data_IF_697970290012
#
_entry.id   IF_697970290012
#
_cell.length_a   1.000
_cell.length_b   1.000
_cell.length_c   1.000
_cell.angle_alpha   90.00
_cell.angle_beta   90.00
_cell.angle_gamma   90.00
#
_symmetry.space_group_name_H-M   'P 1'
#
loop_
_entity.id
_entity.type
_entity.pdbx_description
1 polymer ?
#
# COMPACT_ATOMS: atom_id res chain seq x y z
N UNK A 1 -29.25 -10.42 -4.94
CA UNK A 1 -28.79 -8.86 -4.90
C UNK A 1 -28.38 -8.20 -3.43
N UNK A 2 -29.43 -8.22 -2.21
CA UNK A 2 -29.50 -7.28 -1.30
C UNK A 2 -28.64 -7.67 -0.21
N UNK A 3 -28.43 -9.07 0.13
CA UNK A 3 -27.58 -9.45 0.97
C UNK A 3 -26.55 -9.00 1.16
N UNK A 4 -25.62 -9.11 -0.16
CA UNK A 4 -24.18 -8.61 -0.06
C UNK A 4 -23.64 -6.87 0.16
N UNK A 5 -24.84 -5.72 0.55
CA UNK A 5 -24.77 -4.73 0.42
C UNK A 5 -24.71 -4.55 2.20
N UNK A 6 -26.00 -5.48 2.81
CA UNK A 6 -25.77 -5.36 4.20
C UNK A 6 -24.99 -5.98 4.78
N UNK A 7 -23.81 -6.92 4.59
CA UNK A 7 -22.77 -7.55 4.77
C UNK A 7 -21.47 -6.43 4.86
N UNK A 8 -21.33 -5.67 3.75
CA UNK A 8 -20.67 -4.21 3.32
C UNK A 8 -20.78 -3.37 4.30
N UNK A 9 -21.98 -3.03 4.60
CA UNK A 9 -22.22 -2.08 5.40
C UNK A 9 -21.55 -2.69 7.04
N UNK A 10 -22.32 -3.73 7.59
CA UNK A 10 -21.75 -3.71 8.92
C UNK A 10 -20.53 -4.49 8.95
N UNK A 11 -19.72 -4.99 7.70
CA UNK A 11 -18.43 -4.73 7.98
C UNK A 11 -17.58 -2.98 8.03
N UNK A 12 -18.37 -2.07 7.57
CA UNK A 12 -17.79 -0.99 7.12
C UNK A 12 -18.05 0.00 8.96
N UNK A 13 -19.36 -0.59 9.30
CA UNK A 13 -19.84 0.16 10.59
C UNK A 13 -18.70 -0.71 11.61
N UNK A 14 -18.44 -1.94 11.89
CA UNK A 14 -17.80 -2.42 12.14
C UNK A 14 -15.89 -2.04 12.38
N UNK A 15 -15.46 -2.09 11.16
CA UNK A 15 -14.44 -1.20 10.96
C UNK A 15 -14.13 -0.08 11.26
N UNK A 16 -14.96 0.95 11.39
CA UNK A 16 -14.79 2.52 11.62
C UNK A 16 -15.26 2.22 12.94
N UNK A 17 -16.18 1.50 14.06
CA UNK A 17 -16.35 1.33 15.60
C UNK A 17 -14.56 0.63 15.95
N UNK A 18 -14.09 0.16 15.06
CA UNK A 18 -12.66 -0.71 15.97
C UNK A 18 -11.61 0.48 15.60
N UNK A 19 -12.33 1.73 14.57
CA UNK A 19 -11.04 2.58 14.61
C UNK A 19 -11.35 3.24 15.12
N UNK A 20 -12.49 3.72 15.88
CA UNK A 20 -12.33 4.99 16.98
C UNK A 20 -12.23 4.71 18.43
N UNK A 21 -12.31 3.53 18.49
CA UNK A 21 -12.06 2.93 19.97
C UNK A 21 -11.02 2.63 20.29
N UNK A 22 -9.97 2.09 19.32
CA UNK A 22 -8.68 2.02 19.77
C UNK A 22 -7.34 2.57 20.22
N UNK A 23 -6.13 2.85 21.23
CA UNK A 23 -5.41 3.20 20.96
C UNK A 23 -4.16 2.69 19.85
N UNK A 24 -4.28 3.52 19.15
CA UNK A 24 -2.90 3.32 17.82
C UNK A 24 -1.76 3.26 18.25
N UNK A 25 -1.40 4.07 19.42
CA UNK A 25 -0.11 4.18 19.58
C UNK A 25 0.73 2.70 19.01
N UNK A 26 0.34 1.56 19.86
CA UNK A 26 1.45 0.49 20.31
C UNK A 26 1.68 0.34 18.24
N UNK A 27 0.39 -0.09 17.63
CA UNK A 27 -0.03 -0.18 16.33
C UNK A 27 0.77 1.05 15.62
N UNK A 28 1.27 2.34 15.62
CA UNK A 28 2.03 2.74 14.90
C UNK A 28 3.44 2.65 14.90
N UNK A 29 4.01 2.43 16.03
CA UNK A 29 5.41 1.54 16.26
C UNK A 29 5.82 0.87 15.70
N UNK A 30 4.88 0.16 15.66
CA UNK A 30 5.27 -1.61 15.41
C UNK A 30 5.10 -1.16 13.14
N UNK A 31 4.21 -0.48 12.79
CA UNK A 31 4.19 -0.13 11.22
C UNK A 31 5.23 0.80 11.27
N UNK A 32 6.11 1.43 11.68
CA UNK A 32 6.89 2.29 11.46
C UNK A 32 8.02 1.76 11.63
N UNK A 33 8.55 0.22 12.55
CA UNK A 33 9.25 -0.43 12.62
C UNK A 33 9.00 -1.40 10.81
N UNK A 34 7.70 -1.88 10.80
CA UNK A 34 7.69 -2.66 9.63
C UNK A 34 8.08 -1.63 8.41
N UNK A 35 7.74 -0.89 7.96
CA UNK A 35 7.98 0.19 7.30
C UNK A 35 9.31 0.45 6.53
N UNK A 36 10.73 0.45 8.05
CA UNK A 36 11.80 0.62 8.39
C UNK A 36 12.49 -0.13 7.55
N UNK A 37 12.11 -1.44 7.52
CA UNK A 37 12.93 -2.60 7.26
C UNK A 37 12.44 -2.50 6.00
N UNK A 38 10.84 -2.63 5.44
CA UNK A 38 11.10 -2.72 4.16
C UNK A 38 11.38 -1.40 3.41
N UNK A 39 11.47 0.00 3.78
CA UNK A 39 12.25 0.84 2.54
C UNK A 39 13.95 0.35 2.53
N UNK A 40 15.00 -0.13 3.80
CA UNK A 40 15.78 -0.52 3.85
C UNK A 40 16.28 -1.57 2.83
N UNK A 41 14.68 -2.72 2.65
CA UNK A 41 15.38 -3.87 1.98
C UNK A 41 15.03 -3.86 0.20
N UNK A 42 14.62 -2.72 -0.06
CA UNK A 42 13.90 -2.18 -1.51
C UNK A 42 13.45 -0.74 -1.58
N UNK A 43 14.93 -0.05 -2.63
CA UNK A 43 14.79 1.08 -3.07
C UNK A 43 13.90 1.58 -3.91
N UNK A 44 13.40 0.78 -4.47
CA UNK A 44 11.98 0.47 -5.62
C UNK A 44 10.87 1.67 -4.90
N UNK A 45 11.05 1.99 -3.34
CA UNK A 45 9.51 2.55 -2.85
C UNK A 45 10.56 3.73 -2.68
N UNK A 46 11.18 4.01 -3.09
CA UNK A 46 11.73 5.85 -3.29
C UNK A 46 10.86 6.40 -4.27
N UNK A 47 10.77 5.69 -5.65
CA UNK A 47 10.03 6.45 -6.82
C UNK A 47 8.66 6.07 -7.06
N UNK A 48 8.36 5.88 -6.19
CA UNK A 48 6.13 5.48 -6.24
C UNK A 48 5.95 7.00 -6.10
N UNK A 49 5.76 6.93 -7.43
CA UNK A 49 4.37 8.33 -7.39
C UNK A 49 2.95 7.96 -7.96
N UNK A 50 1.94 7.94 -6.94
CA UNK A 50 0.51 7.91 -7.61
C UNK A 50 -0.40 9.40 -7.86
N UNK A 51 -1.10 9.55 -8.97
CA UNK A 51 -1.93 10.17 -9.72
C UNK A 51 -3.31 10.16 -8.42
N UNK A 52 -3.38 8.71 -7.87
CA UNK A 52 -4.68 8.44 -6.82
C UNK A 52 -4.76 9.82 -5.94
N UNK A 53 -5.24 10.02 -5.33
CA UNK A 53 -5.55 10.91 -4.00
C UNK A 53 -5.68 9.59 -2.85
N UNK A 54 -6.21 8.83 -2.85
CA UNK A 54 -6.19 7.93 -1.61
C UNK A 54 -4.32 7.15 -1.38
N UNK A 55 -4.47 6.78 -2.62
CA UNK A 55 -3.07 6.18 -2.57
C UNK A 55 -1.67 7.05 -2.39
N UNK A 56 -2.09 8.07 -2.56
CA UNK A 56 -0.86 9.66 -2.18
C UNK A 56 -1.13 9.53 -0.64
N UNK A 57 -2.25 9.36 -0.25
CA UNK A 57 -2.13 9.27 1.41
C UNK A 57 -1.72 8.37 2.19
N UNK A 58 -1.73 7.18 1.45
CA UNK A 58 -1.55 5.92 2.16
C UNK A 58 0.61 6.34 2.38
N UNK A 59 1.01 6.92 1.07
CA UNK A 59 2.53 6.75 0.58
C UNK A 59 3.18 7.81 1.46
N UNK A 60 2.42 9.54 1.43
CA UNK A 60 2.52 9.67 2.97
C UNK A 60 2.87 9.22 4.05
N UNK A 61 1.66 8.52 4.66
CA UNK A 61 1.76 8.02 5.74
C UNK A 61 3.02 6.68 5.85
N UNK A 62 3.25 6.10 4.89
CA UNK A 62 4.61 5.91 4.72
C UNK A 62 5.75 6.18 4.70
N UNK A 63 5.84 7.23 4.23
CA UNK A 63 7.04 8.40 4.18
C UNK A 63 7.28 9.19 5.39
N UNK A 64 6.38 9.20 6.30
CA UNK A 64 6.50 9.69 7.84
C UNK A 64 6.86 8.92 8.56
N UNK A 65 6.14 7.75 8.40
CA UNK A 65 6.80 6.06 9.52
C UNK A 65 8.61 5.99 9.00
N UNK A 66 8.59 6.41 7.74
CA UNK A 66 10.10 5.71 7.49
C UNK A 66 11.09 6.77 7.93
N UNK A 67 10.49 8.34 7.52
CA UNK A 67 11.40 9.55 8.34
C UNK A 67 11.33 9.34 9.65
N UNK A 68 10.76 8.91 10.40
CA UNK A 68 10.04 8.49 11.90
C UNK A 68 11.17 7.81 12.46
N UNK A 69 11.50 6.44 11.88
CA UNK A 69 12.26 5.52 11.69
C UNK A 69 13.73 5.65 11.68
N UNK A 70 14.15 6.40 10.69
CA UNK A 70 15.75 7.18 10.26
C UNK A 70 15.57 8.74 11.56
N UNK A 71 14.68 9.00 12.09
CA UNK A 71 15.28 9.86 12.95
C UNK A 71 13.87 9.79 14.61
N UNK A 72 14.26 9.44 15.24
CA UNK A 72 12.84 9.40 16.12
C UNK A 72 13.03 10.87 16.98
N UNK A 73 11.73 11.27 16.72
CA UNK A 73 11.36 12.32 17.42
C UNK A 73 10.00 12.62 18.08
N UNK A 74 9.81 13.32 18.93
CA UNK A 74 8.18 13.67 18.92
C UNK A 74 7.35 14.23 17.88
N UNK A 75 8.15 15.29 17.53
CA UNK A 75 7.72 15.80 15.99
C UNK A 75 7.52 15.18 14.92
N UNK A 76 8.56 14.14 14.82
CA UNK A 76 8.00 12.87 13.47
C UNK A 76 7.23 12.10 13.61
N UNK A 77 6.93 11.67 14.60
CA UNK A 77 5.74 11.04 15.54
C UNK A 77 4.36 11.14 15.29
N UNK A 78 4.71 12.85 16.05
CA UNK A 78 3.26 13.54 15.63
C UNK A 78 2.56 13.52 13.89
N UNK A 79 3.56 13.26 13.10
CA UNK A 79 3.11 13.21 11.44
C UNK A 79 2.82 12.41 11.29
N UNK A 80 3.64 10.95 11.75
CA UNK A 80 2.93 9.80 11.60
C UNK A 80 1.44 9.62 12.23
N UNK A 81 1.31 9.95 13.45
CA UNK A 81 -0.37 10.71 13.85
C UNK A 81 -0.98 11.13 13.01
N UNK A 82 -0.59 12.48 12.24
CA UNK A 82 -1.28 13.14 11.62
C UNK A 82 -1.71 12.51 10.13
N UNK A 83 -0.48 12.05 9.59
CA UNK A 83 -1.06 10.95 8.37
C UNK A 83 -1.36 10.01 8.14
N UNK A 84 -1.50 9.30 9.89
CA UNK A 84 -2.82 7.62 9.95
C UNK A 84 -3.98 8.74 10.10
N UNK A 85 -3.93 9.99 10.95
CA UNK A 85 -5.97 10.19 11.12
C UNK A 85 -6.03 10.71 9.98
N UNK A 86 -5.22 11.18 8.60
CA UNK A 86 -6.03 11.66 7.52
C UNK A 86 -6.15 10.44 6.35
N UNK A 87 -6.22 8.94 6.73
CA UNK A 87 -6.52 8.02 6.05
C UNK A 87 -8.00 7.60 6.28
N UNK A 88 -8.75 7.02 5.42
CA UNK A 88 -9.84 6.84 5.59
C UNK A 88 -9.71 5.12 6.50
N UNK A 89 -11.09 4.60 6.95
CA UNK A 89 -11.16 3.49 7.40
C UNK A 89 -10.42 2.30 6.74
N UNK A 90 -11.04 2.48 5.27
CA UNK A 90 -10.36 0.77 4.58
C UNK A 90 -8.99 1.12 4.68
N UNK A 91 -8.81 2.33 4.43
CA UNK A 91 -7.38 2.40 4.24
C UNK A 91 -6.21 1.88 5.53
N UNK A 92 -6.84 2.40 7.00
CA UNK A 92 -6.63 2.04 8.11
C UNK A 92 -6.09 0.66 8.32
N UNK A 93 -7.75 0.06 7.88
CA UNK A 93 -7.79 -1.23 7.93
C UNK A 93 -6.64 -2.42 7.21
N UNK A 94 -6.74 -1.62 6.01
CA UNK A 94 -5.33 -2.30 4.75
C UNK A 94 -4.15 -2.17 5.72
N UNK A 95 -3.37 -1.19 5.99
CA UNK A 95 -2.24 -0.83 6.81
C UNK A 95 -2.29 -2.11 7.77
N UNK A 96 -3.39 -2.12 8.57
CA UNK A 96 -3.43 -2.98 9.85
C UNK A 96 -2.96 -4.45 9.26
N UNK A 97 -3.72 -4.59 8.06
CA UNK A 97 -3.43 -5.93 7.54
C UNK A 97 -1.73 -6.11 7.29
N UNK A 98 -1.12 -5.34 6.76
CA UNK A 98 0.21 -5.74 6.36
C UNK A 98 1.24 -6.25 7.69
N UNK A 99 1.04 -5.29 8.65
CA UNK A 99 1.37 -5.16 9.99
C UNK A 99 1.68 -6.89 10.32
N UNK A 100 0.58 -7.26 10.31
CA UNK A 100 0.11 -8.73 10.92
C UNK A 100 0.42 -9.71 10.10
N UNK A 101 0.61 -9.36 8.53
CA UNK A 101 1.40 -10.54 7.67
C UNK A 101 2.59 -10.83 8.22
N UNK A 102 2.65 -12.17 8.66
CA UNK A 102 4.41 -13.04 8.63
C UNK A 102 4.79 -12.55 7.12
N UNK A 103 6.32 -12.53 7.56
CA UNK A 103 7.53 -12.88 6.18
C UNK A 103 7.10 -11.24 5.58
N UNK A 104 8.48 -10.61 5.03
CA UNK A 104 8.81 -9.79 4.28
C UNK A 104 8.14 -9.43 3.13
N UNK A 105 8.67 -10.54 2.36
CA UNK A 105 8.02 -10.78 1.31
C UNK A 105 6.36 -10.75 1.03
N UNK A 106 6.04 -11.07 1.45
CA UNK A 106 4.34 -10.85 1.41
C UNK A 106 3.97 -9.30 1.79
N UNK A 107 4.46 -8.61 2.84
CA UNK A 107 4.48 -7.03 3.36
C UNK A 107 4.88 -6.10 2.06
N UNK A 108 6.22 -6.69 1.13
CA UNK A 108 6.33 -6.04 0.21
C UNK A 108 5.05 -5.64 -0.66
N UNK A 109 4.61 -6.70 -1.36
CA UNK A 109 3.80 -7.28 -2.37
C UNK A 109 2.36 -6.34 -2.02
N UNK A 110 2.32 -6.47 -0.45
CA UNK A 110 0.97 -5.97 0.23
C UNK A 110 1.27 -4.36 -0.24
N UNK A 111 2.48 -4.13 0.26
CA UNK A 111 2.67 -2.17 0.64
C UNK A 111 2.74 -1.93 -1.15
N UNK A 112 3.10 -2.57 -1.96
CA UNK A 112 3.39 -2.10 -3.35
C UNK A 112 1.94 -1.72 -3.66
N UNK A 113 1.55 -3.06 -3.91
CA UNK A 113 -0.17 -3.58 -4.05
C UNK A 113 -1.42 -2.15 -3.11
N UNK A 114 -0.81 -1.11 -2.01
CA UNK A 114 -1.35 -0.35 -1.50
C UNK A 114 -1.14 0.88 -1.84
N UNK A 115 -0.26 0.98 -3.04
CA UNK A 115 0.46 2.15 -3.50
C UNK A 115 -0.12 2.35 -4.48
N UNK A 116 -0.55 1.63 -5.44
CA UNK A 116 -1.81 0.89 -6.91
C UNK A 116 -0.08 0.81 -7.70
N UNK A 117 1.20 0.60 -7.34
CA UNK A 117 2.25 0.07 -7.87
C UNK A 117 2.13 -1.84 -8.17
N UNK A 118 2.64 -1.76 -9.57
CA UNK A 118 2.44 -3.22 -9.70
C UNK A 118 4.00 -3.78 -10.03
N UNK A 119 4.66 -4.74 -9.41
CA UNK A 119 5.81 -5.11 -9.68
C UNK A 119 5.92 -4.88 -11.13
N UNK A 120 7.26 -4.65 -12.02
CA UNK A 120 7.55 -4.95 -12.80
C UNK A 120 7.73 -6.44 -13.71
N UNK A 121 7.62 -7.05 -12.86
CA UNK A 121 7.28 -8.35 -13.30
C UNK A 121 5.97 -9.36 -14.13
N UNK A 122 4.78 -8.12 -13.71
CA UNK A 122 3.50 -8.48 -14.58
C UNK A 122 3.49 -7.55 -15.74
N UNK A 123 4.51 -6.41 -16.29
CA UNK A 123 4.36 -5.77 -17.48
C UNK A 123 4.92 -6.25 -18.49
N UNK A 124 6.13 -6.84 -18.26
CA UNK A 124 6.98 -8.10 -19.20
C UNK A 124 5.92 -8.78 -20.08
N UNK A 125 5.02 -9.11 -19.09
CA UNK A 125 4.14 -10.77 -20.13
C UNK A 125 3.26 -9.80 -20.69
N UNK A 126 2.84 -8.76 -20.74
CA UNK A 126 2.09 -8.08 -21.86
C UNK A 126 2.72 -7.41 -22.49
N UNK A 127 3.64 -6.75 -22.26
CA UNK A 127 4.81 -5.85 -23.38
C UNK A 127 5.18 -7.19 -24.51
N UNK A 128 5.83 -8.46 -23.90
CA UNK A 128 6.43 -9.68 -24.70
C UNK A 128 4.68 -10.21 -25.59
N UNK A 129 3.95 -9.96 -25.51
CA UNK A 129 2.92 -10.40 -26.34
C UNK A 129 2.37 -9.57 -27.68
N UNK A 130 2.68 -8.33 -27.28
CA UNK A 130 2.28 -7.55 -28.30
C UNK A 130 3.62 -7.31 -29.11
N UNK A 131 4.48 -7.66 -28.84
CA UNK A 131 5.59 -7.88 -29.91
C UNK A 131 5.85 -8.90 -30.82
N UNK A 132 4.90 -9.99 -30.80
CA UNK A 132 4.58 -11.33 -31.61
C UNK A 132 3.88 -11.31 -32.07
N UNK A 133 2.81 -10.59 -31.93
CA UNK A 133 1.43 -10.31 -33.11
C UNK A 133 1.70 -9.48 -34.11
N UNK A 134 3.11 -8.24 -34.21
CA UNK A 134 3.22 -7.40 -35.36
C UNK A 134 4.54 -8.10 -36.26
N UNK A 135 4.73 -9.19 -36.27
CA UNK A 135 5.80 -9.84 -37.42
C UNK A 135 5.02 -11.60 -38.02
N UNK A 136 4.10 -11.28 -38.52
CA UNK A 136 3.30 -12.47 -39.14
C UNK A 136 2.30 -12.29 -40.46
N UNK A 137 2.66 -10.83 -41.01
CA UNK A 137 1.55 -10.83 -42.04
C UNK A 137 2.51 -9.80 -42.98
N UNK A 138 3.83 -10.67 -43.44
CA UNK A 138 4.16 -10.40 -44.88
C UNK A 138 5.08 -11.77 -45.64
N UNK A 139 3.66 -12.08 -46.15
CA UNK A 139 3.93 -12.87 -47.26
C UNK A 139 3.15 -13.32 -48.59
N UNK A 140 3.25 -12.32 -48.96
CA UNK A 140 2.84 -12.37 -50.74
C UNK A 140 3.36 -11.22 -51.46
N UNK A 141 4.32 -11.48 -52.63
CA UNK A 141 3.91 -10.69 -54.20
C UNK A 141 5.72 -11.57 -54.27
N UNK A 142 5.70 -12.60 -54.67
CA UNK A 142 6.23 -12.60 -56.51
C UNK A 142 5.28 -13.73 -57.54
#
# INVERSE_FOLDING_TARGET
HSCNMFQTMLSFAKAALEDHLKDDTVFLLELVAVVHVLFNSHAEFADVCSSDRVQQRKWLCLHACQRCAKEPSERNYDQVVSSWNNLGVRAKQEMRKVVRLSGTGLRKEFLLGLTGTKLPSEQTSIAARESNARCSDITHTR
#
